data_IF_316155586512
#
_entry.id   IF_316155586512
#
_cell.length_a   1.000
_cell.length_b   1.000
_cell.length_c   1.000
_cell.angle_alpha   90.00
_cell.angle_beta   90.00
_cell.angle_gamma   90.00
#
_symmetry.space_group_name_H-M   'P 1'
#
loop_
_entity.id
_entity.type
_entity.pdbx_description
1 polymer ?
#
# COMPACT_ATOMS: atom_id res chain seq x y z
N UNK A 1 -11.55 -5.29 1.82
CA UNK A 1 -10.65 -6.42 1.38
C UNK A 1 -9.62 -5.98 0.65
N UNK A 2 -8.52 -6.94 0.09
CA UNK A 2 -7.89 -6.32 -0.85
C UNK A 2 -8.25 -7.41 -2.24
N UNK A 3 -8.27 -6.30 -3.56
CA UNK A 3 -8.48 -6.55 -4.69
C UNK A 3 -7.01 -7.28 -6.03
N UNK A 4 -7.51 -7.84 -6.63
CA UNK A 4 -6.32 -7.98 -7.76
C UNK A 4 -6.23 -6.72 -8.90
N UNK A 5 -5.18 -7.01 -9.73
CA UNK A 5 -4.92 -5.75 -10.79
C UNK A 5 -6.24 -6.24 -11.87
N UNK A 6 -6.46 -5.21 -12.05
CA UNK A 6 -8.16 -5.22 -12.88
C UNK A 6 -8.93 -4.83 -12.59
N UNK A 7 -9.00 -5.36 -11.23
CA UNK A 7 -10.32 -4.89 -10.66
C UNK A 7 -10.34 -3.42 -10.10
N UNK A 8 -11.31 -2.78 -10.12
CA UNK A 8 -11.96 -1.69 -9.91
C UNK A 8 -11.49 -1.15 -8.37
N UNK A 9 -11.92 -1.73 -7.24
CA UNK A 9 -11.31 -1.25 -6.75
C UNK A 9 -9.63 -1.64 -6.15
N UNK A 10 -9.29 -2.29 -6.74
CA UNK A 10 -7.18 -2.21 -7.34
C UNK A 10 -7.29 -1.25 -7.89
N UNK A 11 -7.13 -0.50 -9.13
CA UNK A 11 -7.71 0.55 -9.74
C UNK A 11 -7.71 1.75 -8.66
N UNK A 12 -8.60 1.71 -7.65
CA UNK A 12 -8.37 2.96 -6.95
C UNK A 12 -7.11 3.19 -6.15
N UNK A 13 -6.53 1.71 -5.63
CA UNK A 13 -5.46 2.13 -4.73
C UNK A 13 -4.36 2.36 -5.33
N UNK A 14 -4.13 2.63 -6.68
CA UNK A 14 -2.90 3.34 -7.37
C UNK A 14 -3.14 5.01 -7.38
N UNK A 15 -4.57 5.42 -7.17
CA UNK A 15 -4.29 7.26 -6.78
C UNK A 15 -3.65 7.22 -5.10
N UNK A 16 -2.88 6.04 -4.53
CA UNK A 16 -2.72 6.46 -3.48
C UNK A 16 -0.83 5.92 -2.75
N UNK A 17 -0.88 5.17 -4.13
CA UNK A 17 0.26 4.62 -4.00
C UNK A 17 0.77 3.97 -5.16
N UNK A 18 2.00 4.17 -6.02
CA UNK A 18 2.69 3.48 -6.99
C UNK A 18 2.66 1.76 -6.83
N UNK A 19 2.85 1.81 -8.03
CA UNK A 19 2.40 0.38 -8.88
C UNK A 19 3.69 -0.57 -7.94
N UNK A 20 5.10 -0.60 -7.54
CA UNK A 20 6.06 -1.40 -6.88
C UNK A 20 5.40 -1.34 -5.94
N UNK A 21 4.89 -0.30 -5.39
CA UNK A 21 4.11 -1.24 -3.91
C UNK A 21 3.09 -1.72 -3.92
N UNK A 22 2.47 -1.72 -4.69
CA UNK A 22 0.68 -2.18 -4.89
C UNK A 22 1.70 -3.65 -5.36
N UNK A 23 2.75 -4.18 -6.13
CA UNK A 23 3.22 -5.04 -6.38
C UNK A 23 3.87 -5.91 -5.56
N UNK A 24 4.21 -5.54 -4.59
CA UNK A 24 5.26 -5.51 -3.25
C UNK A 24 4.02 -6.24 -1.90
N UNK A 25 2.95 -5.60 -1.88
CA UNK A 25 2.15 -5.40 -0.87
C UNK A 25 1.26 -7.06 -1.45
N UNK A 26 0.51 -7.33 -2.88
CA UNK A 26 0.25 -8.40 -3.45
C UNK A 26 1.07 -9.91 -3.37
N UNK A 27 2.27 -9.35 -3.93
CA UNK A 27 3.47 -10.49 -3.26
C UNK A 27 3.49 -11.09 -1.55
N UNK A 28 3.56 -9.72 -0.74
CA UNK A 28 3.73 -10.23 0.74
C UNK A 28 1.99 -11.19 1.18
N UNK A 29 0.97 -10.66 0.65
CA UNK A 29 -0.10 -10.81 1.09
C UNK A 29 -0.01 -12.82 0.54
N UNK A 30 0.07 -13.24 -0.46
CA UNK A 30 0.28 -14.01 -0.88
C UNK A 30 1.06 -15.41 -0.41
N UNK A 31 2.40 -14.97 0.08
CA UNK A 31 3.24 -15.50 0.80
C UNK A 31 2.89 -15.41 2.44
N UNK A 32 2.50 -15.24 2.99
CA UNK A 32 1.86 -14.98 4.21
C UNK A 32 0.13 -15.45 4.68
N UNK A 33 -0.61 -15.62 3.37
CA UNK A 33 -2.30 -16.70 2.98
C UNK A 33 -2.73 -15.75 3.74
N UNK A 34 -2.92 -14.30 3.24
CA UNK A 34 -3.90 -13.27 3.95
C UNK A 34 -4.77 -13.80 3.19
N UNK A 35 -6.25 -13.62 3.77
CA UNK A 35 -7.76 -13.63 2.74
C UNK A 35 -7.58 -12.33 1.97
N UNK A 36 -8.01 -12.48 1.09
CA UNK A 36 -8.50 -10.84 0.20
C UNK A 36 -9.99 -11.28 -0.35
N UNK A 37 -10.03 -10.21 -1.37
CA UNK A 37 -11.97 -10.02 -2.16
C UNK A 37 -12.55 -9.49 -0.50
N UNK A 38 -14.47 -9.75 -0.72
CA UNK A 38 -14.94 -9.08 0.52
C UNK A 38 -14.84 -10.51 1.28
N UNK A 39 -14.84 -9.86 2.43
CA UNK A 39 -15.18 -10.23 3.72
C UNK A 39 -13.06 -11.09 4.19
N UNK A 40 -12.32 -10.91 3.49
CA UNK A 40 -11.22 -11.06 3.50
C UNK A 40 -10.29 -9.80 4.87
N UNK A 41 -9.31 -10.05 5.09
CA UNK A 41 -8.26 -9.50 5.78
C UNK A 41 -8.27 -7.99 5.24
N UNK A 42 -7.77 -6.89 6.11
CA UNK A 42 -7.94 -5.50 5.95
C UNK A 42 -6.34 -5.07 5.92
N UNK A 43 -6.42 -3.95 4.61
CA UNK A 43 -5.02 -3.47 4.23
C UNK A 43 -5.02 -2.41 4.45
N UNK A 44 -4.08 -1.66 5.11
CA UNK A 44 -4.08 -0.10 6.24
C UNK A 44 -3.03 0.44 5.27
N UNK A 45 -3.36 1.39 4.52
CA UNK A 45 -2.04 1.98 3.55
C UNK A 45 -2.23 3.95 4.03
N UNK A 46 -1.02 4.12 4.38
CA UNK A 46 -0.65 5.76 4.63
C UNK A 46 0.35 6.03 4.28
N UNK A 47 0.31 6.95 4.13
CA UNK A 47 1.34 7.62 3.11
C UNK A 47 2.42 8.38 4.72
N UNK A 48 4.03 7.90 4.63
CA UNK A 48 4.42 8.46 5.94
C UNK A 48 5.13 9.77 5.17
N UNK A 49 4.67 11.34 5.57
CA UNK A 49 5.05 12.13 5.21
C UNK A 49 6.63 12.31 5.82
N UNK A 50 7.16 12.66 4.44
CA UNK A 50 8.37 12.28 4.69
C UNK A 50 9.66 13.14 6.19
N UNK A 51 9.95 12.74 7.37
CA UNK A 51 10.36 13.02 7.99
C UNK A 51 11.24 14.34 7.78
N UNK A 52 10.18 15.52 8.64
CA UNK A 52 10.29 16.80 8.44
C UNK A 52 12.04 16.89 7.91
N UNK A 53 12.37 18.20 7.06
CA UNK A 53 13.64 18.53 6.25
C UNK A 53 14.45 18.94 7.93
N UNK A 54 15.61 18.01 7.67
CA UNK A 54 16.45 18.96 8.99
C UNK A 54 16.75 19.70 8.83
N UNK A 55 16.16 20.45 9.70
CA UNK A 55 16.80 22.21 9.99
C UNK A 55 18.38 22.16 10.35
N UNK A 56 19.79 21.75 9.12
CA UNK A 56 20.70 22.08 9.62
C UNK A 56 20.78 23.48 10.17
N UNK A 57 20.92 23.39 11.61
CA UNK A 57 21.61 24.74 12.58
C UNK A 57 23.03 24.77 12.20
N UNK A 58 22.78 25.96 11.66
CA UNK A 58 24.68 26.15 10.95
C UNK A 58 25.05 27.16 12.59
N UNK A 59 26.23 26.51 12.61
CA UNK A 59 26.94 27.08 13.61
C UNK A 59 28.68 27.38 12.99
#
# INVERSE_FOLDING_TARGET
GVHQPGESHFELLRAFARDAVLDEISRNLTAHAYRTHEFGDSLLLYRKDGIGKAHSHFT
#
